data_IF_329952099739
#
_entry.id   IF_329952099739
#
_cell.length_a   1.000
_cell.length_b   1.000
_cell.length_c   1.000
_cell.angle_alpha   90.00
_cell.angle_beta   90.00
_cell.angle_gamma   90.00
#
_symmetry.space_group_name_H-M   'P 1'
#
loop_
_entity.id
_entity.type
_entity.pdbx_description
1 polymer ?
#
# COMPACT_ATOMS: atom_id res chain seq x y z
N UNK A 1 -28.58 24.02 -5.39
CA UNK A 1 -27.31 23.72 -6.52
C UNK A 1 -26.59 22.00 -6.15
N UNK A 2 -26.73 21.09 -7.10
CA UNK A 2 -25.82 19.94 -6.41
C UNK A 2 -24.13 20.37 -6.64
N UNK A 3 -23.71 20.52 -5.11
CA UNK A 3 -22.11 21.31 -5.41
C UNK A 3 -21.64 19.84 -5.34
N UNK A 4 -21.11 19.66 -6.70
CA UNK A 4 -20.47 18.25 -7.10
C UNK A 4 -19.03 18.60 -6.53
N UNK A 5 -18.74 19.37 -6.74
CA UNK A 5 -17.21 20.18 -6.05
C UNK A 5 -17.22 19.40 -4.32
N UNK A 6 -17.94 19.80 -3.22
CA UNK A 6 -18.20 19.62 -2.09
C UNK A 6 -18.01 17.83 -1.85
N UNK A 7 -18.70 17.41 -2.58
CA UNK A 7 -18.57 15.51 -2.28
C UNK A 7 -17.14 15.33 -3.24
N UNK A 8 -16.57 15.78 -4.22
CA UNK A 8 -15.42 15.31 -4.58
C UNK A 8 -14.17 15.87 -4.05
N UNK A 9 -14.46 16.83 -3.15
CA UNK A 9 -13.28 17.28 -2.18
C UNK A 9 -13.04 16.86 -1.22
N UNK A 10 -14.67 16.40 -0.25
CA UNK A 10 -14.50 15.48 0.49
C UNK A 10 -13.42 14.12 0.43
N UNK A 11 -14.52 13.67 -0.97
CA UNK A 11 -13.90 12.24 -1.20
C UNK A 11 -12.42 11.84 -1.37
N UNK A 12 -11.86 13.04 -2.39
CA UNK A 12 -10.99 13.00 -1.77
C UNK A 12 -9.49 13.48 -0.68
N UNK A 13 -10.43 14.02 0.15
CA UNK A 13 -9.76 14.32 1.44
C UNK A 13 -9.23 13.07 2.32
N UNK A 14 -10.74 12.25 2.54
CA UNK A 14 -11.01 10.98 3.17
C UNK A 14 -10.55 9.88 2.29
N UNK A 15 -9.75 9.93 1.22
CA UNK A 15 -9.14 8.98 0.19
C UNK A 15 -7.72 9.25 0.62
N UNK A 16 -7.37 10.47 0.60
CA UNK A 16 -6.29 10.87 1.21
C UNK A 16 -5.44 10.07 2.22
N UNK A 17 -6.27 10.31 3.26
CA UNK A 17 -5.86 9.74 5.09
C UNK A 17 -6.19 8.66 4.82
N UNK A 18 -6.99 7.87 4.18
CA UNK A 18 -7.00 6.26 4.23
C UNK A 18 -5.59 5.71 3.69
N UNK A 19 -5.33 6.69 2.52
CA UNK A 19 -4.07 6.06 1.47
C UNK A 19 -3.01 5.92 2.20
N UNK A 20 -2.80 7.16 3.04
CA UNK A 20 -1.86 7.85 3.74
C UNK A 20 -1.19 6.31 5.03
N UNK A 21 -3.00 6.56 5.65
CA UNK A 21 -2.40 5.30 6.49
C UNK A 21 -1.88 4.23 6.28
N UNK A 22 -2.41 3.46 5.34
CA UNK A 22 -2.08 2.33 4.51
C UNK A 22 -0.98 2.28 3.66
N UNK A 23 0.04 3.22 3.36
CA UNK A 23 1.54 3.44 2.94
C UNK A 23 2.52 3.52 4.46
N UNK A 24 1.90 4.00 5.60
CA UNK A 24 2.71 4.00 6.44
C UNK A 24 2.70 3.14 7.20
N UNK A 25 1.62 1.97 7.22
CA UNK A 25 1.50 1.07 7.98
C UNK A 25 1.91 -0.31 7.20
N UNK A 26 2.33 0.07 5.99
CA UNK A 26 3.09 -0.92 4.92
C UNK A 26 4.37 -0.70 5.00
N UNK A 27 5.04 0.70 5.22
CA UNK A 27 6.44 0.79 5.20
C UNK A 27 6.43 0.35 6.60
N UNK A 28 6.08 0.57 7.53
CA UNK A 28 6.50 -0.15 9.51
C UNK A 28 6.34 -1.80 9.16
N UNK A 29 5.67 -2.70 8.45
CA UNK A 29 5.57 -4.10 8.25
C UNK A 29 7.22 -3.80 7.14
N UNK A 30 7.28 -3.40 6.12
CA UNK A 30 8.63 -3.79 5.30
C UNK A 30 9.83 -3.22 5.89
N UNK A 31 9.51 -2.26 7.18
CA UNK A 31 10.97 -2.13 8.08
C UNK A 31 11.24 -3.37 8.80
N UNK A 32 10.18 -3.24 9.58
CA UNK A 32 9.86 -5.12 10.83
C UNK A 32 10.54 -6.04 10.04
N UNK A 33 10.61 -6.63 8.58
CA UNK A 33 11.39 -7.43 7.76
C UNK A 33 12.39 -7.18 7.26
N UNK A 34 12.76 -5.89 7.19
CA UNK A 34 14.21 -5.60 7.04
C UNK A 34 14.41 -6.03 4.95
N UNK A 35 13.19 -5.11 4.45
CA UNK A 35 12.59 -5.06 3.21
C UNK A 35 13.79 -3.58 2.45
N UNK A 36 14.42 -4.03 1.65
CA UNK A 36 15.01 -2.30 1.38
C UNK A 36 14.48 -1.73 0.03
N UNK A 37 14.86 -0.46 0.17
CA UNK A 37 13.65 0.51 -0.14
C UNK A 37 12.42 0.86 0.57
N UNK A 38 12.11 0.50 2.20
CA UNK A 38 11.06 0.28 2.62
C UNK A 38 10.43 1.71 2.29
N UNK A 39 10.70 2.56 2.22
CA UNK A 39 10.51 3.87 2.77
C UNK A 39 9.88 4.52 0.97
N UNK A 40 10.78 3.93 -0.24
CA UNK A 40 10.15 3.90 -1.33
C UNK A 40 8.80 2.78 -1.56
N UNK A 41 8.79 1.89 -1.48
CA UNK A 41 7.90 0.95 -1.21
C UNK A 41 6.22 1.72 -0.58
N UNK A 42 6.76 2.26 0.65
CA UNK A 42 5.40 2.95 1.70
C UNK A 42 4.85 3.82 0.80
N UNK A 43 5.39 4.94 0.28
CA UNK A 43 5.56 6.44 -0.62
C UNK A 43 4.29 5.31 -1.90
N UNK A 44 5.36 4.72 -2.81
CA UNK A 44 4.73 3.95 -3.97
C UNK A 44 3.24 2.96 -3.64
N UNK A 45 2.98 2.95 -2.22
CA UNK A 45 1.93 2.12 -1.98
C UNK A 45 0.80 3.36 -1.67
N UNK A 46 1.16 4.35 -0.56
CA UNK A 46 0.33 5.31 -0.46
C UNK A 46 -0.55 5.93 -2.04
N UNK A 47 0.60 6.22 -2.84
CA UNK A 47 0.64 7.11 -4.06
C UNK A 47 -0.77 5.80 -5.23
N UNK A 48 -0.26 4.55 -5.07
CA UNK A 48 -0.95 3.32 -6.12
C UNK A 48 -2.50 3.38 -5.11
N UNK A 49 -2.39 3.33 -3.68
CA UNK A 49 -3.86 3.42 -3.36
C UNK A 49 -5.10 4.06 -3.57
N UNK A 50 -4.66 5.43 -4.29
CA UNK A 50 -5.09 6.30 -4.89
C UNK A 50 -6.41 6.00 -6.08
N UNK A 51 -5.58 4.87 -7.01
CA UNK A 51 -6.31 4.01 -8.33
C UNK A 51 -6.93 2.91 -6.92
N UNK A 52 -8.20 2.68 -7.59
CA UNK A 52 -9.28 2.02 -7.40
C UNK A 52 -8.41 0.09 -8.09
N UNK A 53 -8.95 -0.66 -7.08
CA UNK A 53 -8.29 -2.30 -7.36
C UNK A 53 -6.75 -2.35 -8.21
N UNK A 54 -6.64 -1.54 -8.88
CA UNK A 54 -5.35 -1.82 -9.59
C UNK A 54 -4.32 -1.28 -8.34
N UNK A 55 -4.36 -0.44 -7.30
CA UNK A 55 -3.25 0.39 -6.68
C UNK A 55 -2.87 -0.80 -5.63
N UNK A 56 -3.99 -1.13 -5.21
CA UNK A 56 -3.95 -1.94 -3.68
C UNK A 56 -3.00 -3.50 -4.39
N UNK A 57 -3.52 -3.86 -5.62
CA UNK A 57 -2.90 -4.98 -5.78
C UNK A 57 -1.12 -4.68 -6.06
N UNK A 58 -0.95 -3.93 -6.69
CA UNK A 58 0.05 -3.73 -7.23
C UNK A 58 1.18 -3.18 -6.28
N UNK A 59 0.83 -1.91 -5.08
CA UNK A 59 1.07 -2.02 -4.09
C UNK A 59 1.76 -3.53 -2.80
N UNK A 60 1.19 -4.22 -2.97
CA UNK A 60 1.41 -5.41 -2.25
C UNK A 60 2.84 -6.47 -3.07
N UNK A 61 2.01 -6.63 -4.79
CA UNK A 61 2.97 -7.20 -5.69
C UNK A 61 4.79 -7.19 -5.98
N UNK A 62 4.68 -5.86 -5.97
CA UNK A 62 6.60 -5.47 -6.16
C UNK A 62 7.12 -5.55 -5.40
N UNK A 63 6.29 -4.89 -3.98
CA UNK A 63 7.84 -4.96 -2.53
C UNK A 63 7.61 -6.71 -2.24
N UNK A 64 6.51 -7.64 -2.30
CA UNK A 64 6.35 -9.18 -2.33
C UNK A 64 7.54 -9.59 -3.13
N UNK A 65 7.13 -9.42 -4.95
CA UNK A 65 8.40 -10.16 -5.47
C UNK A 65 9.85 -9.44 -5.10
N UNK A 66 10.00 -8.03 -4.94
CA UNK A 66 11.45 -8.04 -4.29
C UNK A 66 12.28 -8.85 -3.28
N UNK A 67 11.02 -9.27 -2.29
CA UNK A 67 11.71 -10.18 -1.14
C UNK A 67 12.49 -11.70 -1.64
N UNK A 68 11.74 -12.22 -2.76
CA UNK A 68 11.96 -13.45 -3.19
C UNK A 68 13.25 -12.83 -3.94
N UNK A 69 13.90 -12.02 -4.50
CA UNK A 69 15.07 -11.67 -4.48
C UNK A 69 16.12 -11.18 -3.98
N UNK A 70 15.40 -10.40 -3.03
CA UNK A 70 16.44 -10.06 -1.65
C UNK A 70 16.52 -10.86 -1.01
N UNK A 71 16.17 -11.71 -0.71
CA UNK A 71 16.08 -13.48 0.28
C UNK A 71 16.05 -14.62 0.06
N UNK A 72 17.07 -15.84 0.46
CA UNK A 72 17.10 -16.64 0.16
C UNK A 72 16.49 -17.55 0.18
N UNK A 73 14.91 -17.10 1.62
CA UNK A 73 13.91 -17.63 1.93
C UNK A 73 12.22 -17.29 1.60
N UNK A 74 11.62 -18.27 1.22
CA UNK A 74 9.96 -17.38 1.28
C UNK A 74 9.84 -16.71 2.43
N UNK A 75 10.00 -17.31 3.63
CA UNK A 75 9.08 -16.10 4.75
C UNK A 75 9.23 -14.97 4.61
N UNK A 76 10.28 -14.23 4.51
CA UNK A 76 9.72 -12.74 4.01
C UNK A 76 8.23 -12.72 2.95
N UNK A 77 8.47 -13.53 1.90
CA UNK A 77 7.61 -13.53 0.91
C UNK A 77 6.47 -13.47 1.19
N UNK A 78 6.15 -14.09 2.30
CA UNK A 78 4.93 -15.07 2.76
C UNK A 78 4.13 -14.19 3.49
N UNK A 79 5.21 -13.18 4.72
CA UNK A 79 4.88 -12.65 5.66
C UNK A 79 4.50 -10.69 4.88
N UNK A 80 5.02 -10.52 3.71
CA UNK A 80 4.91 -9.23 3.05
C UNK A 80 3.45 -9.41 2.65
N UNK A 81 3.17 -10.90 1.85
CA UNK A 81 1.72 -10.77 1.23
C UNK A 81 0.25 -11.15 2.21
N UNK A 82 0.78 -11.85 3.32
CA UNK A 82 0.11 -11.74 4.30
C UNK A 82 -0.19 -10.59 4.86
N UNK A 83 0.76 -9.92 5.42
CA UNK A 83 0.99 -8.27 5.95
C UNK A 83 0.12 -7.67 5.42
N UNK A 84 1.10 -6.95 4.27
CA UNK A 84 0.49 -5.88 3.26
C UNK A 84 -0.62 -6.01 3.05
N UNK A 85 -1.33 -7.67 2.18
CA UNK A 85 -2.58 -8.14 2.17
C UNK A 85 -4.02 -7.54 2.98
N UNK A 86 -3.43 -7.67 4.15
CA UNK A 86 -4.22 -7.31 5.40
C UNK A 86 -4.54 -6.15 5.27
N UNK A 87 -3.60 -5.23 5.44
CA UNK A 87 -3.47 -3.55 5.38
C UNK A 87 -3.94 -2.84 4.37
N UNK A 88 -3.56 -3.36 3.57
CA UNK A 88 -3.96 -2.80 1.66
C UNK A 88 -5.64 -3.52 0.99
N UNK A 89 -6.51 -2.75 1.81
CA UNK A 89 -8.09 -3.15 1.42
C UNK A 89 -8.00 -3.26 -0.06
N UNK A 90 -8.62 -4.06 -0.54
CA UNK A 90 -9.45 -3.73 -2.30
C UNK A 90 -10.20 -2.86 -1.97
N UNK A 91 -10.05 -1.50 -2.68
CA UNK A 91 -11.31 -0.32 -2.85
C UNK A 91 -12.30 -0.97 -3.24
N UNK A 92 -13.50 -1.24 -2.32
CA UNK A 92 -14.22 -1.95 -2.60
C UNK A 92 -15.72 -0.40 -3.29
#
# INVERSE_FOLDING_TARGET
MFDISNTVQHYVGMKTGISLLTGVVSYAVLVVVGVDFAALWGLLIFLLNFIPNIGSVLGVIFPALLTLVQFDTLTPFLIIVAGLGSVVEPAR
#
